data_IF_584188754111
#
_entry.id   IF_584188754111
#
_cell.length_a   1.000
_cell.length_b   1.000
_cell.length_c   1.000
_cell.angle_alpha   90.00
_cell.angle_beta   90.00
_cell.angle_gamma   90.00
#
_symmetry.space_group_name_H-M   'P 1'
#
loop_
_entity.id
_entity.type
_entity.pdbx_description
1 polymer ?
#
# COMPACT_ATOMS: atom_id res chain seq x y z
N UNK A 1 4.55 39.60 -0.45
CA UNK A 1 3.19 39.77 -0.67
C UNK A 1 2.62 38.29 -0.54
N UNK A 2 2.24 37.72 0.45
CA UNK A 2 1.36 36.21 0.60
C UNK A 2 -0.10 35.91 -0.04
N UNK A 3 -0.23 35.64 -0.51
CA UNK A 3 -1.42 35.15 -1.29
C UNK A 3 -1.11 33.90 -0.82
N UNK A 4 -1.46 33.07 -0.17
CA UNK A 4 -2.01 31.63 0.32
C UNK A 4 -3.23 31.71 -0.40
N UNK A 5 -3.52 31.03 -1.92
CA UNK A 5 -4.92 31.12 -2.24
C UNK A 5 -5.08 29.59 -1.16
N UNK A 6 -6.23 29.80 -1.10
CA UNK A 6 -6.96 28.61 -0.05
C UNK A 6 -6.88 27.69 -0.56
N UNK A 7 -6.48 26.58 -0.27
CA UNK A 7 -6.70 25.42 -0.84
C UNK A 7 -7.97 24.54 -0.90
N UNK A 8 -8.28 24.47 -2.37
CA UNK A 8 -9.98 23.91 -2.12
C UNK A 8 -10.04 22.86 -3.18
N UNK A 9 -10.33 21.95 -2.51
CA UNK A 9 -10.67 20.48 -2.99
C UNK A 9 -11.71 20.49 -3.46
N UNK A 10 -12.83 21.46 -4.13
CA UNK A 10 -13.79 21.55 -4.83
C UNK A 10 -13.74 21.59 -6.30
N UNK A 11 -12.19 22.30 -6.74
CA UNK A 11 -11.62 22.47 -7.84
C UNK A 11 -11.92 21.45 -8.66
N UNK A 12 -12.57 21.23 -9.51
CA UNK A 12 -12.38 20.16 -11.26
C UNK A 12 -10.97 20.50 -11.71
N UNK A 13 -10.00 19.99 -11.28
CA UNK A 13 -8.66 19.50 -12.22
C UNK A 13 -8.60 19.24 -13.34
N UNK A 14 -9.17 18.58 -13.80
CA UNK A 14 -9.23 18.19 -14.81
C UNK A 14 -9.33 18.54 -16.30
N UNK A 15 -8.61 19.63 -16.92
CA UNK A 15 -8.80 20.32 -18.04
C UNK A 15 -8.57 19.80 -18.90
N UNK A 16 -8.31 18.73 -19.11
CA UNK A 16 -7.77 17.98 -20.34
C UNK A 16 -8.94 17.59 -21.52
N UNK A 17 -10.25 17.39 -20.91
CA UNK A 17 -11.21 17.18 -21.65
C UNK A 17 -11.33 15.88 -21.55
N UNK A 18 -10.39 15.02 -21.09
CA UNK A 18 -11.15 13.76 -21.23
C UNK A 18 -12.24 13.39 -20.36
N UNK A 19 -12.67 12.60 -20.58
CA UNK A 19 -14.05 11.80 -19.18
C UNK A 19 -13.54 11.62 -17.93
N UNK A 20 -14.32 12.37 -17.00
CA UNK A 20 -14.20 12.08 -15.48
C UNK A 20 -13.86 10.26 -15.40
N UNK A 21 -13.59 9.85 -13.92
CA UNK A 21 -13.80 9.08 -13.44
C UNK A 21 -14.88 8.67 -13.25
N UNK A 22 -15.65 9.37 -12.74
CA UNK A 22 -17.61 9.59 -12.40
C UNK A 22 -18.26 9.03 -13.34
N UNK A 23 -17.88 9.64 -14.58
CA UNK A 23 -19.08 9.75 -16.02
C UNK A 23 -18.14 7.82 -16.41
N UNK A 24 -16.71 7.30 -16.62
CA UNK A 24 -16.52 6.32 -17.01
C UNK A 24 -17.06 5.35 -15.94
N UNK A 25 -17.18 5.40 -14.77
CA UNK A 25 -17.70 4.65 -13.66
C UNK A 25 -19.30 4.07 -13.92
N UNK A 26 -20.02 5.43 -13.73
CA UNK A 26 -21.77 5.44 -14.54
C UNK A 26 -21.61 4.81 -15.68
N UNK A 27 -20.79 5.28 -16.50
CA UNK A 27 -21.25 3.98 -18.04
C UNK A 27 -21.15 2.94 -17.69
N UNK A 28 -20.75 2.38 -16.86
CA UNK A 28 -20.10 0.29 -17.03
C UNK A 28 -21.10 -0.26 -15.82
N UNK A 29 -21.14 1.01 -14.80
CA UNK A 29 -22.01 0.25 -13.78
C UNK A 29 -22.95 1.34 -12.92
N UNK A 30 -24.61 0.15 -13.04
CA UNK A 30 -25.54 0.93 -12.42
C UNK A 30 -25.28 0.26 -10.92
N UNK A 31 -26.24 1.16 -10.29
CA UNK A 31 -25.94 1.03 -8.80
C UNK A 31 -26.99 -0.47 -8.78
N UNK A 32 -27.61 -1.35 -9.81
CA UNK A 32 -28.30 -2.34 -9.76
C UNK A 32 -27.52 -3.16 -10.14
N UNK A 33 -27.11 -2.81 -11.31
CA UNK A 33 -25.49 -3.69 -11.33
C UNK A 33 -24.75 -4.22 -10.07
N UNK A 34 -24.32 -3.31 -9.33
CA UNK A 34 -23.49 -3.15 -8.39
C UNK A 34 -24.27 -4.57 -7.30
N UNK A 35 -25.49 -3.71 -6.86
CA UNK A 35 -26.16 -4.82 -6.40
C UNK A 35 -26.85 -6.15 -6.64
N UNK A 36 -26.69 -6.78 -7.88
CA UNK A 36 -27.12 -8.22 -8.68
C UNK A 36 -25.13 -8.76 -8.71
N UNK A 37 -24.08 -7.90 -9.29
CA UNK A 37 -22.85 -8.19 -8.68
C UNK A 37 -22.71 -8.93 -7.72
N UNK A 38 -22.73 -8.13 -6.28
CA UNK A 38 -22.94 -8.58 -5.02
C UNK A 38 -23.84 -10.23 -4.12
N UNK A 39 -25.13 -9.96 -4.98
CA UNK A 39 -25.70 -10.95 -4.83
C UNK A 39 -25.09 -12.73 -5.34
N UNK A 40 -24.12 -12.59 -6.19
CA UNK A 40 -23.94 -13.76 -6.95
C UNK A 40 -21.96 -13.81 -7.23
N UNK A 41 -21.71 -14.07 -5.77
CA UNK A 41 -20.18 -14.89 -5.59
C UNK A 41 -18.98 -13.54 -6.12
N UNK A 42 -18.42 -13.80 -4.86
CA UNK A 42 -16.80 -13.31 -4.87
C UNK A 42 -16.16 -11.63 -5.31
N UNK A 43 -17.10 -10.57 -4.98
CA UNK A 43 -16.27 -9.34 -4.69
C UNK A 43 -17.69 -8.97 -3.30
N UNK A 44 -16.54 -8.89 -2.59
CA UNK A 44 -16.73 -8.45 -1.21
C UNK A 44 -16.10 -7.46 -0.66
N UNK A 45 -16.80 -5.71 -1.27
CA UNK A 45 -16.22 -4.42 -0.57
C UNK A 45 -17.16 -4.33 0.63
N UNK A 46 -16.61 -4.72 1.54
CA UNK A 46 -17.16 -4.82 2.91
C UNK A 46 -16.85 -3.30 3.63
N UNK A 47 -17.79 -2.29 3.13
CA UNK A 47 -18.44 -1.32 4.34
C UNK A 47 -19.27 -1.73 5.09
N UNK A 48 -18.39 -2.20 6.00
CA UNK A 48 -19.71 -2.63 7.61
C UNK A 48 -20.87 -2.58 7.97
N UNK A 49 -21.07 -3.73 7.88
CA UNK A 49 -22.51 -4.11 9.23
C UNK A 49 -22.73 -5.26 9.64
N UNK A 50 -22.69 -5.11 10.55
CA UNK A 50 -23.11 -6.53 11.85
C UNK A 50 -23.29 -7.66 11.25
N UNK A 51 -22.54 -9.22 11.76
CA UNK A 51 -23.32 -10.47 11.43
C UNK A 51 -23.28 -11.10 12.35
N UNK A 52 -24.90 -10.96 12.74
CA UNK A 52 -25.46 -12.15 13.02
C UNK A 52 -26.00 -13.30 11.78
N UNK A 53 -25.89 -14.58 12.50
CA UNK A 53 -25.98 -15.40 11.71
C UNK A 53 -25.56 -16.76 11.68
N UNK A 54 -26.38 -17.31 12.47
CA UNK A 54 -26.18 -18.99 12.80
C UNK A 54 -27.15 -20.22 11.72
N UNK A 55 -26.83 -21.30 12.38
CA UNK A 55 -27.02 -22.35 10.97
C UNK A 55 -26.21 -23.48 10.90
N UNK A 56 -26.72 -24.61 12.08
CA UNK A 56 -26.18 -26.20 11.60
C UNK A 56 -26.16 -26.43 10.28
N UNK A 57 -25.52 -27.87 9.98
CA UNK A 57 -25.46 -29.22 10.98
C UNK A 57 -25.17 -30.20 10.30
N UNK A 58 -24.43 -31.09 10.49
CA UNK A 58 -23.69 -32.62 10.65
C UNK A 58 -24.15 -32.88 8.92
N UNK A 59 -23.24 -33.75 8.61
CA UNK A 59 -23.40 -35.06 7.88
C UNK A 59 -22.06 -36.01 8.12
N UNK A 60 -21.84 -36.86 8.80
CA UNK A 60 -20.53 -37.37 8.48
C UNK A 60 -20.80 -38.92 7.54
N UNK A 61 -20.21 -38.93 6.29
CA UNK A 61 -19.95 -39.69 5.58
C UNK A 61 -18.45 -40.07 5.22
N UNK A 62 -17.84 -41.40 5.42
CA UNK A 62 -16.72 -41.95 5.67
C UNK A 62 -16.30 -42.36 4.22
N UNK A 63 -16.04 -41.52 3.11
CA UNK A 63 -15.24 -42.13 2.17
C UNK A 63 -13.60 -42.14 2.05
N UNK A 64 -12.95 -43.06 1.74
CA UNK A 64 -11.52 -43.11 1.19
C UNK A 64 -11.02 -41.89 1.04
N UNK A 65 -9.88 -41.17 1.79
CA UNK A 65 -9.26 -40.15 1.78
C UNK A 65 -7.83 -40.09 0.71
N UNK A 66 -8.53 -39.58 -0.85
CA UNK A 66 -7.67 -38.85 -1.26
C UNK A 66 -6.63 -38.19 -0.85
N UNK A 67 -5.07 -38.11 -0.75
CA UNK A 67 -4.46 -36.95 0.07
C UNK A 67 -4.76 -35.73 -1.01
N UNK A 68 -5.74 -34.85 -0.42
CA UNK A 68 -5.54 -33.86 -0.30
C UNK A 68 -4.65 -32.69 -0.51
N UNK A 69 -4.12 -32.51 -1.86
CA UNK A 69 -3.62 -31.21 -1.84
C UNK A 69 -4.08 -29.91 -0.95
N UNK A 70 -3.39 -29.60 -0.02
CA UNK A 70 -3.46 -28.42 0.95
C UNK A 70 -4.23 -27.26 -0.35
N UNK A 71 -5.32 -26.86 0.13
CA UNK A 71 -5.81 -25.32 -0.43
C UNK A 71 -5.12 -24.54 0.05
N UNK A 72 -4.09 -24.01 -0.98
CA UNK A 72 -3.32 -22.64 -0.73
C UNK A 72 -4.54 -21.65 -0.54
N UNK A 73 -5.28 -21.65 -0.33
CA UNK A 73 -6.55 -20.64 -0.19
C UNK A 73 -7.10 -20.84 1.62
N UNK A 74 -6.46 -21.71 1.78
CA UNK A 74 -7.48 -22.31 3.52
C UNK A 74 -6.64 -21.05 4.11
N UNK A 75 -7.88 -20.65 4.56
CA UNK A 75 -7.43 -19.46 5.75
C UNK A 75 -6.59 -20.25 7.38
N UNK A 76 -5.71 -19.75 7.70
CA UNK A 76 -5.16 -20.44 8.66
C UNK A 76 -5.96 -20.11 10.18
N UNK A 77 -5.85 -21.64 10.61
CA UNK A 77 -6.34 -21.63 11.59
C UNK A 77 -6.14 -21.09 13.27
N UNK A 78 -4.73 -20.64 13.39
CA UNK A 78 -4.25 -20.34 14.34
C UNK A 78 -2.83 -19.15 13.54
N UNK A 79 -2.45 -18.17 14.33
CA UNK A 79 -0.98 -17.63 14.62
C UNK A 79 0.11 -18.32 14.67
N UNK A 80 0.96 -18.57 14.15
CA UNK A 80 2.08 -19.21 14.36
C UNK A 80 3.57 -18.60 15.25
N UNK A 81 3.37 -17.15 15.32
CA UNK A 81 4.11 -16.45 16.13
C UNK A 81 4.17 -16.05 17.19
N UNK A 82 4.84 -16.20 18.56
CA UNK A 82 4.65 -15.69 19.87
C UNK A 82 4.62 -14.34 19.65
N UNK A 83 3.62 -13.17 20.56
CA UNK A 83 3.05 -11.74 20.38
C UNK A 83 4.02 -10.80 21.10
N UNK A 84 4.83 -10.03 20.57
CA UNK A 84 5.77 -9.42 21.20
C UNK A 84 5.07 -8.41 22.06
N UNK A 85 5.86 -7.87 23.24
CA UNK A 85 5.48 -6.99 23.58
C UNK A 85 5.73 -5.36 23.94
N UNK A 86 4.29 -4.92 24.12
CA UNK A 86 4.51 -3.21 24.02
C UNK A 86 5.85 -2.79 24.56
N UNK A 87 6.29 -1.63 24.32
CA UNK A 87 7.54 -1.03 24.74
C UNK A 87 7.41 0.23 23.56
N UNK A 88 8.28 1.46 24.58
CA UNK A 88 8.58 2.74 24.00
C UNK A 88 10.13 2.86 23.27
N UNK A 89 11.03 1.71 23.10
CA UNK A 89 11.79 1.98 22.57
C UNK A 89 11.84 2.94 21.58
N UNK A 90 13.13 3.32 20.87
CA UNK A 90 12.95 3.84 19.43
C UNK A 90 13.97 2.36 18.60
N UNK A 91 13.30 1.68 18.37
CA UNK A 91 13.40 0.47 17.34
C UNK A 91 12.22 -0.24 16.93
N UNK A 92 12.32 -0.97 16.16
CA UNK A 92 11.19 -1.99 15.68
C UNK A 92 11.53 -3.14 16.60
N UNK A 93 10.51 -3.84 17.00
CA UNK A 93 10.61 -5.23 17.28
C UNK A 93 9.98 -6.38 16.88
N UNK A 94 10.49 -7.45 16.84
CA UNK A 94 9.94 -8.74 15.72
C UNK A 94 9.80 -9.82 16.86
N UNK A 95 8.56 -10.47 16.50
CA UNK A 95 8.67 -11.74 17.01
C UNK A 95 10.43 -12.89 16.96
N UNK A 96 10.37 -14.03 17.47
CA UNK A 96 11.67 -14.28 17.43
C UNK A 96 11.34 -15.40 16.51
N UNK A 97 12.39 -15.56 15.72
CA UNK A 97 13.17 -16.02 14.92
C UNK A 97 13.00 -14.86 13.24
N UNK A 98 12.26 -13.56 13.41
CA UNK A 98 12.03 -12.87 12.23
C UNK A 98 13.01 -11.18 12.56
N UNK A 99 13.39 -10.94 11.57
CA UNK A 99 14.38 -9.74 11.42
C UNK A 99 13.50 -8.51 11.02
N UNK A 100 13.82 -7.47 10.72
CA UNK A 100 13.17 -6.09 10.23
C UNK A 100 14.81 -6.07 9.39
N UNK A 101 14.35 -5.25 8.17
CA UNK A 101 15.58 -4.39 6.98
C UNK A 101 14.87 -3.31 6.63
N UNK A 102 15.66 -2.19 6.36
CA UNK A 102 15.32 -0.97 5.77
C UNK A 102 15.66 -1.37 4.24
N UNK A 103 14.38 -1.43 3.48
CA UNK A 103 14.74 -1.45 2.26
C UNK A 103 14.74 -0.39 1.07
N UNK A 104 13.84 0.88 1.57
CA UNK A 104 14.05 1.73 0.96
C UNK A 104 13.86 3.10 2.00
N UNK A 105 14.59 3.98 2.18
CA UNK A 105 14.49 5.16 3.34
C UNK A 105 14.40 6.29 2.26
N UNK A 106 14.22 7.55 3.23
CA UNK A 106 13.99 9.15 2.86
C UNK A 106 15.29 9.15 2.02
N UNK A 107 15.46 9.96 0.98
CA UNK A 107 16.72 10.56 0.27
C UNK A 107 17.54 9.78 -0.72
N UNK A 108 16.87 8.09 -0.42
CA UNK A 108 17.38 7.14 -1.32
C UNK A 108 17.64 7.20 -2.43
N UNK A 109 18.73 7.11 -3.18
CA UNK A 109 18.68 7.71 -4.91
C UNK A 109 17.67 6.15 -5.41
N UNK A 110 17.06 6.73 -6.73
CA UNK A 110 16.19 6.24 -7.14
C UNK A 110 17.16 5.28 -8.78
N UNK A 111 17.91 6.15 -9.00
CA UNK A 111 18.87 6.05 -10.36
C UNK A 111 20.00 6.51 -10.55
N UNK A 112 20.79 5.98 -11.22
CA UNK A 112 22.44 5.92 -10.86
C UNK A 112 22.87 7.15 -11.16
N UNK A 113 24.24 8.06 -10.30
CA UNK A 113 25.12 8.77 -10.07
C UNK A 113 24.87 10.07 -8.99
N UNK A 114 23.57 9.69 -7.91
CA UNK A 114 23.17 10.27 -6.66
C UNK A 114 23.95 9.75 -5.67
N UNK A 115 24.57 10.36 -5.06
CA UNK A 115 25.30 10.07 -3.36
C UNK A 115 24.76 9.27 -2.84
N UNK A 116 24.48 8.94 -1.82
CA UNK A 116 24.16 8.17 -0.61
C UNK A 116 23.27 9.27 0.28
N UNK A 117 22.36 9.17 0.82
CA UNK A 117 22.12 10.24 2.50
C UNK A 117 23.39 10.42 2.73
N UNK A 118 23.32 12.16 3.22
CA UNK A 118 24.21 12.27 4.19
C UNK A 118 23.82 13.41 4.60
N UNK A 119 23.30 12.99 6.44
CA UNK A 119 23.23 13.95 7.35
C UNK A 119 24.60 15.44 7.62
N UNK A 120 25.45 15.25 7.28
CA UNK A 120 26.32 16.25 7.05
C UNK A 120 26.28 16.90 6.11
N UNK A 121 25.58 16.34 4.50
CA UNK A 121 26.03 17.16 3.63
C UNK A 121 23.96 16.87 2.94
N UNK A 122 23.20 17.47 3.82
CA UNK A 122 21.59 16.75 2.90
C UNK A 122 21.54 17.13 1.21
N UNK A 123 20.95 16.62 1.01
CA UNK A 123 20.93 16.38 -0.61
C UNK A 123 20.16 17.99 -0.78
N UNK A 124 20.20 18.48 -2.07
CA UNK A 124 19.18 19.21 -2.06
C UNK A 124 17.95 19.22 -3.02
N UNK A 125 17.09 19.96 -2.49
CA UNK A 125 15.60 19.54 -2.86
C UNK A 125 15.73 19.22 -4.69
N UNK A 126 16.04 19.96 -5.13
CA UNK A 126 16.13 19.52 -6.65
C UNK A 126 16.17 18.21 -6.96
N UNK A 127 17.27 17.57 -6.11
CA UNK A 127 17.62 15.98 -6.31
C UNK A 127 16.30 14.72 -6.08
N UNK A 128 15.47 15.55 -5.18
CA UNK A 128 14.43 14.97 -4.77
C UNK A 128 13.50 14.33 -6.24
N UNK A 129 13.65 14.73 -6.98
CA UNK A 129 13.07 14.40 -8.27
C UNK A 129 13.77 12.83 -8.49
N UNK A 130 14.77 12.56 -8.08
CA UNK A 130 15.54 10.92 -8.75
C UNK A 130 15.55 10.31 -7.36
N UNK A 131 15.25 10.82 -6.27
CA UNK A 131 15.53 10.22 -4.92
C UNK A 131 14.07 9.69 -4.50
N UNK A 132 14.13 9.15 -3.29
CA UNK A 132 12.58 8.84 -2.53
C UNK A 132 12.50 10.02 -1.75
N UNK A 133 10.95 10.44 -1.50
CA UNK A 133 10.33 11.37 -0.91
C UNK A 133 10.22 11.15 0.54
N UNK A 134 9.62 11.85 1.03
CA UNK A 134 9.16 11.67 2.61
C UNK A 134 8.37 11.13 2.46
N UNK A 135 7.69 10.75 4.12
CA UNK A 135 6.46 10.16 4.72
C UNK A 135 5.99 9.40 3.99
N UNK A 136 6.69 7.69 3.61
CA UNK A 136 6.23 6.68 2.85
C UNK A 136 4.90 6.80 3.57
N UNK A 137 3.52 6.41 2.82
CA UNK A 137 2.30 5.59 3.39
C UNK A 137 1.86 4.66 2.11
N UNK A 138 0.70 4.55 1.64
CA UNK A 138 0.12 3.42 0.88
C UNK A 138 1.31 3.02 -0.31
N UNK A 139 1.21 1.81 -0.16
CA UNK A 139 2.18 0.92 -0.96
C UNK A 139 1.67 -0.33 -1.54
N UNK A 140 1.83 -0.94 -2.81
CA UNK A 140 1.45 -1.74 -3.46
C UNK A 140 2.49 -2.44 -4.20
N UNK A 141 2.64 -4.08 -4.23
CA UNK A 141 3.63 -4.40 -5.03
C UNK A 141 3.12 -5.47 -5.92
N UNK A 142 3.61 -5.08 -7.11
CA UNK A 142 3.48 -6.00 -8.02
C UNK A 142 4.16 -6.92 -9.09
N UNK A 143 4.49 -8.04 -8.68
CA UNK A 143 5.45 -9.65 -9.16
C UNK A 143 5.16 -8.88 -10.30
N UNK A 144 6.22 -9.23 -11.16
CA UNK A 144 7.03 -9.43 -12.57
C UNK A 144 7.72 -10.66 -13.13
N UNK A 145 7.20 -10.93 -13.91
CA UNK A 145 7.95 -12.20 -15.12
C UNK A 145 7.94 -11.95 -16.61
N UNK A 146 8.88 -12.02 -16.69
CA UNK A 146 9.27 -11.24 -18.32
C UNK A 146 8.97 -9.46 -18.63
N UNK A 147 9.21 -8.75 -18.04
CA UNK A 147 8.43 -7.32 -18.15
C UNK A 147 7.02 -7.24 -17.98
N UNK A 148 6.11 -8.19 -17.56
CA UNK A 148 4.79 -8.24 -17.10
C UNK A 148 4.36 -8.55 -16.03
N UNK A 149 3.03 -7.99 -15.30
CA UNK A 149 2.57 -8.43 -14.04
C UNK A 149 2.24 -9.51 -14.19
N UNK A 150 2.54 -10.65 -12.97
CA UNK A 150 2.46 -11.85 -12.81
C UNK A 150 2.00 -12.18 -11.13
N UNK A 151 0.47 -12.34 -11.36
CA UNK A 151 0.20 -12.32 -9.58
C UNK A 151 0.84 -13.44 -9.19
N UNK A 152 1.69 -14.71 -9.85
CA UNK A 152 2.35 -15.43 -8.45
C UNK A 152 3.58 -15.57 -8.30
N UNK A 153 3.90 -14.18 -9.06
CA UNK A 153 5.25 -13.82 -8.46
C UNK A 153 5.73 -13.01 -7.46
N UNK A 154 6.66 -13.08 -7.09
CA UNK A 154 7.38 -12.49 -5.07
C UNK A 154 8.23 -11.98 -5.22
N UNK A 155 9.65 -12.66 -5.94
CA UNK A 155 10.86 -12.53 -5.87
C UNK A 155 11.17 -11.19 -6.70
N UNK A 156 10.15 -10.64 -7.54
CA UNK A 156 10.90 -9.95 -8.31
C UNK A 156 9.50 -8.58 -8.76
N UNK A 157 9.26 -7.48 -8.81
CA UNK A 157 8.77 -6.51 -9.06
C UNK A 157 8.58 -5.56 -8.66
N UNK A 158 7.72 -4.50 -9.26
CA UNK A 158 7.69 -3.04 -8.86
C UNK A 158 6.94 -2.41 -7.88
N UNK A 159 7.66 -2.08 -6.94
CA UNK A 159 6.51 -1.46 -5.79
C UNK A 159 6.57 -0.06 -5.83
N UNK A 160 5.32 0.29 -6.18
CA UNK A 160 4.73 1.11 -5.98
C UNK A 160 4.43 1.75 -4.32
N UNK A 161 4.99 3.09 -4.36
CA UNK A 161 4.37 3.61 -3.14
C UNK A 161 4.11 5.13 -2.94
N UNK A 162 3.36 5.68 -2.26
CA UNK A 162 3.14 7.16 -2.06
C UNK A 162 4.29 7.75 -1.05
N UNK A 163 4.59 9.23 -1.37
CA UNK A 163 5.09 10.10 -0.55
C UNK A 163 4.22 11.12 -0.30
N UNK A 164 3.32 11.10 1.26
CA UNK A 164 2.31 11.78 1.37
C UNK A 164 2.72 13.36 1.68
N UNK A 165 3.67 13.51 2.82
CA UNK A 165 3.63 14.47 2.82
C UNK A 165 5.25 15.04 3.09
N UNK A 166 5.53 16.02 3.20
CA UNK A 166 7.18 16.86 3.73
C UNK A 166 6.65 17.37 5.52
N UNK A 167 7.85 17.09 6.02
CA UNK A 167 7.84 17.31 7.47
C UNK A 167 8.73 18.59 7.64
N UNK A 168 8.49 19.63 8.80
CA UNK A 168 8.77 20.81 9.04
C UNK A 168 10.25 21.14 8.19
N UNK A 169 10.26 22.21 7.30
CA UNK A 169 11.19 22.31 6.80
C UNK A 169 12.68 22.33 7.15
N UNK A 170 12.89 22.60 8.39
CA UNK A 170 13.97 22.68 9.39
C UNK A 170 14.73 21.57 9.70
N UNK A 171 13.85 20.11 9.00
CA UNK A 171 14.59 18.66 9.06
C UNK A 171 15.05 18.45 7.79
N UNK A 172 14.69 18.72 6.49
CA UNK A 172 15.00 18.32 5.26
C UNK A 172 15.96 19.25 4.73
N UNK A 173 15.68 20.82 4.79
CA UNK A 173 15.89 22.20 3.99
C UNK A 173 16.30 23.10 5.31
N UNK A 174 16.88 22.93 6.35
CA UNK A 174 17.51 24.14 6.93
C UNK A 174 17.83 25.28 6.14
N UNK A 175 16.84 26.14 5.48
CA UNK A 175 17.33 27.42 4.62
C UNK A 175 18.84 27.30 4.55
N UNK A 176 19.63 27.61 3.24
CA UNK A 176 20.42 27.22 2.97
C UNK A 176 21.22 28.80 3.30
N UNK A 177 21.59 29.13 4.32
CA UNK A 177 21.54 30.58 4.63
C UNK A 177 22.25 31.19 2.72
N UNK A 178 21.81 32.24 1.93
CA UNK A 178 22.23 32.56 0.78
C UNK A 178 22.92 33.76 1.38
N UNK A 179 24.55 33.82 1.76
CA UNK A 179 25.23 34.97 1.96
C UNK A 179 24.68 35.84 0.43
#
# INVERSE_FOLDING_TARGET
>A
MTEQMPFNDDYDSNNSGNAEFSELFNKKITRRDLITKTAGGAVALTLAASLTGCGDDDNNDSTPTTPVTPDKNQTPSSLKFKAVNKNVLDQVSVPEGYEARVLYALGDPISDGLTEWDENNIPTGASFVRRSGECHDGMTFFGMTNSRFDVNQSDSGLLVMNHEYVDDKKILHPAVRVC
#
